data_IF_291996405527
#
_entry.id   IF_291996405527
#
_cell.length_a   1.000
_cell.length_b   1.000
_cell.length_c   1.000
_cell.angle_alpha   90.00
_cell.angle_beta   90.00
_cell.angle_gamma   90.00
#
_symmetry.space_group_name_H-M   'P 1'
#
loop_
_entity.id
_entity.type
_entity.pdbx_description
1 polymer ?
#
# COMPACT_ATOMS: atom_id res chain seq x y z
N UNK A 1 -27.97 1.17 1.83
CA UNK A 1 -26.88 0.84 2.01
C UNK A 1 -25.82 1.74 1.93
N UNK A 2 -25.14 1.68 3.32
CA UNK A 2 -24.70 2.62 3.77
C UNK A 2 -22.92 2.52 3.11
N UNK A 3 -22.47 2.95 2.07
CA UNK A 3 -21.32 2.77 1.63
C UNK A 3 -19.82 3.24 2.33
N UNK A 4 -19.28 2.12 2.94
CA UNK A 4 -18.22 2.39 3.82
C UNK A 4 -16.86 3.18 2.73
N UNK A 5 -16.58 3.94 3.49
CA UNK A 5 -15.39 4.91 2.72
C UNK A 5 -14.20 4.65 3.19
N UNK A 6 -13.13 3.68 3.22
CA UNK A 6 -12.32 3.54 3.70
C UNK A 6 -11.05 5.00 3.33
N UNK A 7 -9.85 5.61 3.68
CA UNK A 7 -9.11 6.25 3.87
C UNK A 7 -7.71 6.18 2.83
N UNK A 8 -7.60 5.21 3.87
CA UNK A 8 -6.76 4.31 3.84
C UNK A 8 -6.62 2.89 4.49
N UNK A 9 -5.90 1.96 4.10
CA UNK A 9 -6.02 0.48 4.76
C UNK A 9 -4.65 0.67 5.43
N UNK A 10 -4.60 -0.28 6.96
CA UNK A 10 -3.64 -0.67 7.52
C UNK A 10 -2.94 -1.60 6.46
N UNK A 11 -1.78 -1.65 6.71
CA UNK A 11 -1.10 -2.72 5.78
C UNK A 11 0.38 -2.79 6.59
N UNK A 12 0.83 -3.96 6.74
CA UNK A 12 2.02 -4.66 6.80
C UNK A 12 3.27 -4.12 6.22
N UNK A 13 3.94 -3.00 5.75
CA UNK A 13 5.34 -2.76 5.00
C UNK A 13 6.41 -4.15 5.43
N UNK A 14 6.94 -4.85 4.46
CA UNK A 14 7.73 -6.27 4.30
C UNK A 14 9.15 -5.54 3.67
N UNK A 15 10.23 -5.52 4.26
CA UNK A 15 11.51 -5.61 3.51
C UNK A 15 12.60 -7.08 3.58
N UNK A 16 12.34 -7.12 2.07
CA UNK A 16 13.31 -8.80 1.80
C UNK A 16 14.35 -8.40 1.71
N UNK A 17 15.31 -9.26 1.73
CA UNK A 17 16.95 -9.59 1.94
C UNK A 17 17.57 -9.08 0.72
N UNK A 18 16.66 -8.57 -0.38
CA UNK A 18 17.27 -8.06 -1.49
C UNK A 18 16.89 -6.28 -1.12
N UNK A 19 16.45 -5.80 -0.32
CA UNK A 19 16.00 -4.11 -0.02
C UNK A 19 14.71 -3.91 -1.35
N UNK A 20 14.31 -5.49 -1.27
CA UNK A 20 12.71 -4.89 -2.13
C UNK A 20 11.81 -4.89 -0.99
N UNK A 21 10.70 -3.69 -0.92
CA UNK A 21 9.54 -3.15 -0.11
C UNK A 21 8.49 -2.93 -0.99
N UNK A 22 7.59 -4.03 0.00
CA UNK A 22 6.32 -4.79 -0.40
C UNK A 22 5.44 -4.77 0.67
N UNK A 23 4.22 -5.18 0.02
CA UNK A 23 3.09 -4.94 1.03
C UNK A 23 1.88 -6.07 0.43
N UNK A 24 1.58 -6.95 1.43
CA UNK A 24 0.55 -8.41 0.55
C UNK A 24 -1.04 -7.86 1.26
N UNK A 25 -1.48 -7.88 0.04
CA UNK A 25 -2.73 -7.25 0.11
C UNK A 25 -4.04 -8.52 -0.30
N UNK A 26 -4.89 -8.93 0.25
CA UNK A 26 -6.05 -10.04 0.04
C UNK A 26 -7.27 -9.09 -0.56
N UNK A 27 -7.50 -8.42 -1.63
CA UNK A 27 -8.57 -7.51 -1.64
C UNK A 27 -8.86 -7.11 -3.12
N UNK A 28 -10.57 -6.26 -3.00
CA UNK A 28 -10.79 -6.04 -3.94
C UNK A 28 -10.16 -4.34 -4.10
N UNK A 29 -9.28 -4.22 -3.33
CA UNK A 29 -8.18 -3.05 -3.52
C UNK A 29 -7.45 -2.84 -4.39
N UNK A 30 -6.98 -3.85 -5.37
CA UNK A 30 -6.25 -3.79 -6.47
C UNK A 30 -7.30 -2.99 -7.27
N UNK A 31 -8.49 -3.02 -7.49
CA UNK A 31 -9.26 -2.23 -8.66
C UNK A 31 -9.21 -0.68 -8.34
N UNK A 32 -8.65 -0.51 -7.33
CA UNK A 32 -8.52 0.88 -6.77
C UNK A 32 -7.16 1.76 -6.68
N UNK A 33 -6.23 1.02 -6.51
CA UNK A 33 -5.14 1.00 -6.41
C UNK A 33 -4.66 1.22 -8.21
N UNK A 34 -3.48 2.14 -8.09
CA UNK A 34 -2.70 2.93 -9.78
C UNK A 34 -1.65 2.97 -9.04
N UNK A 35 -0.63 2.98 -9.89
CA UNK A 35 1.09 3.32 -9.99
C UNK A 35 0.88 4.71 -9.76
N UNK A 36 1.65 5.38 -8.65
CA UNK A 36 1.74 6.26 -8.43
C UNK A 36 0.87 6.27 -6.76
N UNK A 37 0.33 6.08 -6.56
CA UNK A 37 -0.36 6.05 -5.12
C UNK A 37 0.88 5.99 -3.52
N UNK A 38 0.78 5.82 -2.91
CA UNK A 38 1.98 6.01 -1.96
C UNK A 38 0.89 4.92 -0.53
N UNK A 39 2.31 4.89 0.21
CA UNK A 39 1.98 3.78 1.42
C UNK A 39 2.92 4.81 2.59
N UNK A 40 2.36 5.58 3.56
CA UNK A 40 2.72 6.27 4.38
C UNK A 40 2.62 5.17 5.91
N UNK A 41 4.13 5.53 6.32
CA UNK A 41 4.20 4.62 7.56
C UNK A 41 5.14 5.65 8.64
N UNK A 42 4.99 5.45 9.88
CA UNK A 42 6.22 6.58 10.94
C UNK A 42 7.46 5.53 11.02
N UNK A 43 8.83 6.49 10.74
CA UNK A 43 10.06 5.81 11.53
C UNK A 43 10.49 6.88 12.20
N UNK A 44 11.38 6.57 13.10
CA UNK A 44 11.93 7.54 14.24
C UNK A 44 11.23 8.52 14.57
N UNK A 45 9.73 8.35 14.78
CA UNK A 45 9.21 9.55 14.85
C UNK A 45 8.88 10.72 13.19
N UNK A 46 9.16 10.44 12.16
CA UNK A 46 9.57 11.01 10.91
C UNK A 46 8.86 10.17 9.99
N UNK A 47 7.27 10.56 9.15
CA UNK A 47 6.91 10.40 8.69
C UNK A 47 6.97 9.94 6.87
N UNK A 48 7.68 8.86 6.38
CA UNK A 48 7.61 8.07 5.18
C UNK A 48 6.84 7.71 4.22
N UNK A 49 6.83 8.49 3.06
CA UNK A 49 6.18 8.21 2.37
C UNK A 49 7.09 7.25 0.70
N UNK A 50 6.12 6.20 0.37
CA UNK A 50 6.71 5.59 -0.61
C UNK A 50 5.57 5.11 -1.55
N UNK A 51 5.68 5.11 -2.89
CA UNK A 51 5.16 5.57 -3.84
C UNK A 51 5.19 3.69 -4.34
N UNK A 52 4.37 3.59 -5.13
CA UNK A 52 3.48 2.42 -5.52
C UNK A 52 4.18 2.30 -6.88
N UNK A 53 5.27 1.29 -7.36
CA UNK A 53 6.01 1.19 -8.33
C UNK A 53 5.64 0.13 -9.29
N UNK A 54 4.90 -0.98 -8.61
CA UNK A 54 4.16 -2.27 -9.22
C UNK A 54 2.89 -2.74 -8.70
N UNK A 55 2.69 -3.74 -9.22
CA UNK A 55 1.46 -4.33 -8.46
C UNK A 55 1.56 -5.62 -9.01
N UNK A 56 1.79 -6.49 -8.56
CA UNK A 56 1.58 -8.01 -8.76
C UNK A 56 0.03 -8.59 -8.61
N UNK A 57 -0.33 -9.73 -9.27
CA UNK A 57 -1.34 -10.60 -8.82
C UNK A 57 -0.56 -11.80 -8.89
N UNK A 58 -0.68 -12.63 -7.42
CA UNK A 58 -0.06 -13.89 -6.84
C UNK A 58 -1.28 -14.80 -7.27
N UNK A 59 -2.66 -14.83 -6.50
CA UNK A 59 -3.62 -15.41 -6.66
C UNK A 59 -4.88 -14.77 -6.90
N UNK A 60 -5.85 -15.00 -7.12
CA UNK A 60 -6.96 -15.16 -6.97
C UNK A 60 -7.43 -14.03 -5.87
N UNK A 61 -7.63 -13.20 -6.28
CA UNK A 61 -7.42 -11.50 -4.94
C UNK A 61 -6.43 -11.70 -4.02
N UNK A 62 -5.17 -11.78 -4.16
CA UNK A 62 -3.87 -11.57 -3.53
C UNK A 62 -3.04 -11.10 -4.84
N UNK A 63 -2.35 -9.97 -4.04
CA UNK A 63 -1.78 -8.81 -4.86
C UNK A 63 -0.12 -8.30 -3.64
N UNK A 64 0.85 -8.21 -4.56
CA UNK A 64 1.85 -7.70 -3.73
C UNK A 64 2.11 -6.65 -4.96
N UNK A 65 2.11 -5.42 -3.64
CA UNK A 65 2.17 -4.43 -4.34
C UNK A 65 3.87 -3.94 -3.60
N UNK A 66 4.32 -3.47 -4.51
CA UNK A 66 5.93 -2.91 -4.58
C UNK A 66 6.13 -1.64 -4.54
N UNK A 67 6.63 -1.25 -3.40
CA UNK A 67 7.12 0.34 -3.36
C UNK A 67 8.99 0.91 -3.79
N UNK A 68 8.51 2.50 -3.63
CA UNK A 68 10.15 3.11 -4.17
C UNK A 68 11.33 2.29 -2.89
N UNK A 69 12.02 1.86 -3.40
CA UNK A 69 13.67 2.03 -2.58
C UNK A 69 13.52 3.08 -1.59
N UNK A 70 14.10 2.36 -0.45
CA UNK A 70 14.80 3.87 0.71
C UNK A 70 15.68 3.47 1.51
N UNK A 71 16.87 4.15 2.10
CA UNK A 71 17.82 4.06 2.54
C UNK A 71 17.18 4.05 4.31
N UNK A 72 16.40 3.82 4.71
CA UNK A 72 15.55 4.27 6.03
C UNK A 72 15.37 2.90 6.26
N UNK A 73 14.76 2.06 5.45
CA UNK A 73 14.45 0.67 6.00
C UNK A 73 15.35 -0.09 5.96
N UNK A 74 15.84 -1.66 6.77
CA UNK A 74 16.94 -2.26 6.90
C UNK A 74 16.17 -3.53 6.20
N UNK A 75 16.78 -4.32 5.23
CA UNK A 75 16.72 -5.44 4.66
C UNK A 75 15.86 -6.63 6.33
N UNK A 76 14.98 -7.50 5.42
CA UNK A 76 14.45 -8.33 6.72
C UNK A 76 13.46 -7.58 7.72
N UNK A 77 13.09 -6.30 7.20
CA UNK A 77 12.00 -6.11 8.11
C UNK A 77 10.85 -5.76 8.10
N UNK A 78 9.68 -5.40 8.57
CA UNK A 78 8.03 -5.57 8.91
C UNK A 78 8.01 -3.96 9.64
N UNK A 79 7.24 -3.17 9.18
CA UNK A 79 6.85 -1.95 9.73
C UNK A 79 4.83 -1.74 8.94
N UNK A 80 4.77 -1.06 10.34
CA UNK A 80 3.27 -1.15 10.02
C UNK A 80 2.96 0.14 9.88
N UNK A 81 2.12 0.03 8.29
CA UNK A 81 2.27 1.27 7.52
C UNK A 81 0.72 1.28 6.96
N UNK A 82 0.53 2.66 6.61
CA UNK A 82 -1.08 3.03 5.82
C UNK A 82 -1.02 3.65 4.49
N UNK A 83 -2.21 2.48 3.75
CA UNK A 83 -1.89 2.79 1.85
C UNK A 83 -3.16 3.78 1.75
N UNK A 84 -2.27 4.29 0.94
CA UNK A 84 -3.43 5.37 0.43
C UNK A 84 -3.31 5.85 -0.73
N UNK A 85 -4.53 6.22 -1.40
CA UNK A 85 -4.62 6.34 -2.49
C UNK A 85 -4.70 8.00 -2.97
N UNK A 86 -3.64 7.99 -4.06
CA UNK A 86 -3.45 9.21 -4.79
C UNK A 86 -4.66 10.40 -5.14
N UNK A 87 -5.45 9.75 -5.36
CA UNK A 87 -7.08 10.43 -6.20
C UNK A 87 -7.57 10.81 -4.98
N UNK A 88 -7.45 11.69 -3.87
CA UNK A 88 -7.72 12.25 -3.08
C UNK A 88 -8.67 11.54 -1.23
N UNK A 89 -7.21 11.11 -0.51
CA UNK A 89 -7.38 11.04 0.18
C UNK A 89 -8.37 10.04 0.47
N UNK A 90 -9.37 8.82 -0.26
CA UNK A 90 -10.25 8.44 -0.03
C UNK A 90 -10.83 7.38 -0.61
N UNK A 91 -10.98 5.93 -0.68
CA UNK A 91 -12.00 4.95 -1.09
C UNK A 91 -12.82 5.14 -1.32
N UNK A 92 -13.75 6.22 -2.43
CA UNK A 92 -14.71 6.40 -3.05
C UNK A 92 -15.02 6.44 -4.61
N UNK A 93 -15.05 4.98 -5.34
CA UNK A 93 -16.16 5.05 -6.27
C UNK A 93 -16.34 3.72 -6.79
N UNK A 94 -17.09 3.12 -6.28
CA UNK A 94 -17.76 1.65 -6.40
C UNK A 94 -18.72 1.09 -5.38
N UNK A 95 -20.09 1.71 -5.53
CA UNK A 95 -21.20 1.51 -6.22
C UNK A 95 -21.84 3.18 -6.32
N UNK A 96 -22.40 3.45 -7.47
CA UNK A 96 -23.41 3.55 -8.15
C UNK A 96 -23.45 3.87 -9.80
N UNK A 97 -24.49 3.44 -10.32
CA UNK A 97 -24.82 3.13 -11.88
C UNK A 97 -24.69 4.50 -12.49
#
# INVERSE_FOLDING_TARGET
>A
MQIRVYKSVAITIQVDKDNKIFTLINSDIYYQLKKGDYAKFIFNKEAINLEIVKIISLKQDIFEIEFTKTPFLKPQTQILGQLILKDNDSFLKLFLN
#
